data_IF_575985074483
#
_entry.id   IF_575985074483
#
_cell.length_a   1.000
_cell.length_b   1.000
_cell.length_c   1.000
_cell.angle_alpha   90.00
_cell.angle_beta   90.00
_cell.angle_gamma   90.00
#
_symmetry.space_group_name_H-M   'P 1'
#
loop_
_entity.id
_entity.type
_entity.pdbx_description
1 polymer ?
#
# COMPACT_ATOMS: atom_id res chain seq x y z
N UNK A 1 -18.76 6.86 -12.09
CA UNK A 1 -17.41 5.88 -12.18
C UNK A 1 -16.23 6.49 -12.01
N UNK A 2 -15.81 7.43 -12.85
CA UNK A 2 -14.26 7.88 -13.04
C UNK A 2 -14.54 9.21 -11.39
N UNK A 3 -15.33 10.12 -11.48
CA UNK A 3 -15.44 10.97 -10.32
C UNK A 3 -14.84 10.24 -8.96
N UNK A 4 -16.16 8.81 -8.68
CA UNK A 4 -15.47 8.62 -7.41
C UNK A 4 -14.04 8.09 -7.13
N UNK A 5 -13.79 7.38 -8.11
CA UNK A 5 -12.70 6.18 -8.11
C UNK A 5 -11.17 7.62 -8.33
N UNK A 6 -11.52 8.84 -9.17
CA UNK A 6 -10.39 9.74 -9.02
C UNK A 6 -10.32 10.16 -7.62
N UNK A 7 -11.35 10.91 -6.79
CA UNK A 7 -11.94 11.63 -5.22
C UNK A 7 -10.71 10.28 -4.31
N UNK A 8 -11.90 9.16 -4.19
CA UNK A 8 -10.98 8.55 -3.49
C UNK A 8 -9.58 7.80 -3.31
N UNK A 9 -9.32 7.81 -4.70
CA UNK A 9 -7.87 7.48 -5.00
C UNK A 9 -6.62 8.43 -4.76
N UNK A 10 -6.98 9.82 -4.99
CA UNK A 10 -6.32 11.15 -4.44
C UNK A 10 -6.51 11.16 -2.93
N UNK A 11 -7.47 10.75 -2.57
CA UNK A 11 -7.43 11.36 -0.94
C UNK A 11 -6.77 10.17 -0.38
N UNK A 12 -6.95 8.85 -0.97
CA UNK A 12 -6.29 7.97 0.05
C UNK A 12 -4.42 8.05 -0.33
N UNK A 13 -4.10 8.83 -1.68
CA UNK A 13 -2.85 8.48 -2.06
C UNK A 13 -1.96 9.89 -1.37
N UNK A 14 -3.12 11.05 -1.10
CA UNK A 14 -2.84 11.77 -0.32
C UNK A 14 -2.26 11.82 1.15
N UNK A 15 -3.01 10.76 1.69
CA UNK A 15 -3.37 10.48 3.23
C UNK A 15 -2.06 9.29 3.47
N UNK A 16 -1.64 8.59 2.14
CA UNK A 16 -0.74 8.06 2.44
C UNK A 16 0.75 8.58 2.33
N UNK A 17 0.92 9.16 1.68
CA UNK A 17 2.03 10.67 1.30
C UNK A 17 2.35 11.30 2.44
N UNK A 18 1.09 12.13 3.38
CA UNK A 18 1.55 12.43 4.20
C UNK A 18 1.46 11.36 5.65
N UNK A 19 1.19 10.13 5.97
CA UNK A 19 1.37 9.26 6.77
C UNK A 19 3.11 9.26 6.99
N UNK A 20 3.65 8.43 5.63
CA UNK A 20 4.70 8.42 5.31
C UNK A 20 5.53 9.58 5.36
N UNK A 21 5.18 10.39 5.26
CA UNK A 21 6.15 11.81 5.56
C UNK A 21 6.26 12.62 7.13
N UNK A 22 5.16 11.87 7.69
CA UNK A 22 5.34 12.05 9.26
C UNK A 22 6.11 10.96 9.98
N UNK A 23 5.80 9.88 9.59
CA UNK A 23 6.90 8.71 9.64
C UNK A 23 8.53 8.92 9.91
N UNK A 24 8.97 9.59 9.46
CA UNK A 24 10.46 10.16 9.00
C UNK A 24 11.11 10.09 9.92
N UNK A 25 10.37 11.26 10.73
CA UNK A 25 11.07 11.75 11.81
C UNK A 25 11.53 10.79 13.39
N UNK A 26 10.07 9.49 13.39
CA UNK A 26 10.64 8.85 13.84
C UNK A 26 11.70 7.34 13.57
N UNK A 27 12.23 7.23 12.41
CA UNK A 27 12.68 6.30 12.05
C UNK A 27 14.13 5.76 13.34
N UNK A 28 14.77 7.58 13.42
CA UNK A 28 16.17 7.56 13.51
C UNK A 28 15.65 6.63 15.69
N UNK A 29 14.74 7.47 16.12
CA UNK A 29 14.02 6.73 17.40
C UNK A 29 13.36 5.91 17.61
N UNK A 30 12.99 5.35 16.67
CA UNK A 30 12.43 3.67 17.06
C UNK A 30 13.25 2.92 16.12
N UNK A 31 13.94 2.50 15.87
CA UNK A 31 14.59 1.79 15.33
C UNK A 31 13.81 1.71 13.62
N UNK A 32 14.05 0.39 12.43
CA UNK A 32 13.64 0.21 11.74
C UNK A 32 12.59 -1.00 11.64
N UNK A 33 12.70 -1.84 12.73
CA UNK A 33 11.39 -2.78 13.16
C UNK A 33 10.85 -1.53 13.23
N UNK A 34 10.54 -1.23 14.40
CA UNK A 34 9.21 -0.17 14.77
C UNK A 34 8.84 0.73 13.72
N UNK A 35 9.59 0.67 13.24
CA UNK A 35 9.25 1.90 11.94
C UNK A 35 8.73 0.95 11.05
N UNK A 36 9.11 -0.02 10.40
CA UNK A 36 7.99 -0.84 9.26
C UNK A 36 6.95 -1.32 9.88
N UNK A 37 6.66 -1.41 11.15
CA UNK A 37 5.38 -1.58 11.66
C UNK A 37 4.44 -0.83 11.39
N UNK A 38 5.02 0.48 11.64
CA UNK A 38 4.10 2.11 11.87
C UNK A 38 4.19 1.94 10.17
N UNK A 39 4.95 1.43 9.25
CA UNK A 39 4.43 1.64 8.41
C UNK A 39 3.30 1.06 7.10
N UNK A 40 3.36 -0.06 7.79
CA UNK A 40 2.64 -0.65 7.05
C UNK A 40 1.08 -0.37 7.94
N UNK A 41 0.81 0.04 8.72
CA UNK A 41 -0.04 0.67 9.70
C UNK A 41 -0.43 1.93 8.94
N UNK A 42 0.26 2.52 8.42
CA UNK A 42 -0.27 4.13 7.90
C UNK A 42 -0.41 3.74 6.37
N UNK A 43 -0.15 2.38 5.74
CA UNK A 43 -0.78 2.10 4.71
C UNK A 43 -2.26 1.05 4.47
N UNK A 44 -2.11 0.24 5.64
CA UNK A 44 -3.56 -0.11 6.01
C UNK A 44 -4.45 1.03 6.24
N UNK A 45 -4.28 2.24 7.17
CA UNK A 45 -5.10 2.89 7.50
C UNK A 45 -5.31 3.81 5.98
N UNK A 46 -4.66 3.94 5.11
CA UNK A 46 -4.65 4.97 4.01
C UNK A 46 -5.57 3.68 2.53
N UNK A 47 -5.15 2.31 2.97
CA UNK A 47 -6.25 2.31 2.25
C UNK A 47 -7.87 2.23 2.41
N UNK A 48 -8.48 1.92 3.83
CA UNK A 48 -9.39 1.92 4.33
C UNK A 48 -10.00 2.97 3.48
N UNK A 49 -9.61 3.87 2.48
CA UNK A 49 -10.59 4.51 1.72
C UNK A 49 -10.65 3.74 0.68
N UNK A 50 -10.64 2.53 0.33
CA UNK A 50 -11.26 1.87 -0.87
C UNK A 50 -12.23 1.18 -0.43
N UNK A 51 -12.38 0.62 0.54
CA UNK A 51 -14.02 0.17 1.28
C UNK A 51 -14.87 1.50 1.13
N UNK A 52 -14.14 2.61 1.46
CA UNK A 52 -15.17 3.82 1.36
C UNK A 52 -15.41 3.99 0.04
N UNK A 53 -14.34 4.11 -0.66
CA UNK A 53 -14.68 4.33 -2.77
C UNK A 53 -15.60 3.48 -2.64
N UNK A 54 -16.08 2.35 -3.07
CA UNK A 54 -16.40 1.10 -3.27
C UNK A 54 -17.99 1.48 -3.06
N UNK A 55 -17.70 1.59 -1.71
CA UNK A 55 -19.79 1.80 -0.87
C UNK A 55 -19.79 2.89 -1.66
N UNK A 56 -19.29 3.87 -1.65
CA UNK A 56 -19.49 5.48 -2.39
C UNK A 56 -20.37 4.89 -3.89
N UNK A 57 -19.39 4.45 -4.33
CA UNK A 57 -19.83 4.41 -6.21
C UNK A 57 -20.70 3.31 -5.50
N UNK A 58 -21.31 2.31 -5.31
CA UNK A 58 -22.29 1.58 -5.03
C UNK A 58 -23.45 2.38 -4.34
N UNK A 59 -23.67 2.56 -3.38
CA UNK A 59 -24.40 4.01 -2.85
C UNK A 59 -25.17 4.71 -3.50
N UNK A 60 -23.98 5.58 -4.23
CA UNK A 60 -24.59 7.03 -4.85
C UNK A 60 -24.32 7.54 -6.74
N UNK A 61 -23.74 6.00 -7.66
CA UNK A 61 -23.62 5.50 -8.88
C UNK A 61 -24.36 4.40 -9.37
N UNK A 62 -24.78 3.24 -8.41
CA UNK A 62 -25.38 2.19 -8.98
C UNK A 62 -26.41 1.73 -7.68
N UNK A 63 -27.06 2.50 -7.43
CA UNK A 63 -28.80 2.14 -6.93
C UNK A 63 -28.47 1.59 -5.85
N UNK A 64 -27.28 1.38 -5.20
CA UNK A 64 -27.28 0.55 -4.28
C UNK A 64 -26.97 -1.26 -4.30
N UNK A 65 -26.34 -1.35 -5.45
CA UNK A 65 -26.65 -2.60 -6.39
C UNK A 65 -25.16 -2.86 -6.68
N UNK A 66 -23.90 -3.53 -6.65
CA UNK A 66 -22.92 -3.68 -7.14
C UNK A 66 -22.50 -5.02 -7.67
N UNK A 67 -21.97 -5.80 -8.63
CA UNK A 67 -21.26 -6.88 -8.66
C UNK A 67 -19.89 -7.15 -8.03
N UNK A 68 -19.46 -8.09 -7.72
CA UNK A 68 -18.00 -8.55 -7.31
C UNK A 68 -17.23 -7.90 -8.09
N UNK A 69 -17.27 -7.93 -9.45
CA UNK A 69 -16.50 -7.79 -10.46
C UNK A 69 -16.43 -6.05 -10.40
N UNK A 70 -17.29 -5.43 -10.53
CA UNK A 70 -17.48 -3.97 -10.83
C UNK A 70 -16.60 -3.35 -9.23
N UNK A 71 -17.10 -4.07 -8.29
CA UNK A 71 -17.04 -3.67 -6.61
C UNK A 71 -15.13 -3.34 -6.73
N UNK A 72 -14.60 -5.21 -7.22
CA UNK A 72 -13.49 -4.95 -7.34
C UNK A 72 -12.43 -4.06 -8.18
N UNK A 73 -13.05 -3.89 -9.47
CA UNK A 73 -12.32 -3.36 -10.58
C UNK A 73 -12.46 -1.61 -9.94
N UNK A 74 -13.24 -0.89 -9.53
CA UNK A 74 -13.75 0.48 -8.89
C UNK A 74 -12.25 0.55 -7.36
N UNK A 75 -12.13 -0.77 -6.78
CA UNK A 75 -11.13 -0.44 -5.50
C UNK A 75 -9.81 -0.61 -6.08
N UNK A 76 -9.50 -1.69 -7.10
CA UNK A 76 -8.48 -1.71 -8.14
C UNK A 76 -7.52 -0.39 -8.44
N UNK A 77 -8.79 0.38 -9.35
CA UNK A 77 -8.14 1.73 -9.54
C UNK A 77 -7.84 2.37 -8.64
N UNK A 78 -8.77 2.73 -7.72
CA UNK A 78 -8.59 3.49 -6.09
C UNK A 78 -6.96 2.94 -5.37
N UNK A 79 -6.65 1.80 -5.21
CA UNK A 79 -5.55 1.16 -5.13
C UNK A 79 -4.37 0.99 -6.11
N UNK A 80 -4.47 0.86 -6.86
CA UNK A 80 -3.33 1.68 -8.09
C UNK A 80 -3.18 3.35 -8.46
N UNK A 81 -3.95 4.04 -8.29
CA UNK A 81 -4.32 5.92 -8.10
C UNK A 81 -3.17 5.97 -6.38
N UNK A 82 -3.56 5.10 -5.39
CA UNK A 82 -2.66 5.57 -4.26
C UNK A 82 -1.62 4.91 -4.32
N UNK A 83 -1.38 3.92 -5.12
CA UNK A 83 0.38 3.30 -5.24
C UNK A 83 1.14 4.50 -5.69
N UNK A 84 0.52 4.92 -6.90
CA UNK A 84 1.81 5.35 -7.44
C UNK A 84 1.75 7.42 -6.75
N UNK A 85 0.78 7.54 -5.70
CA UNK A 85 1.33 8.50 -5.25
C UNK A 85 2.41 7.90 -3.85
N UNK A 86 1.92 7.05 -3.25
CA UNK A 86 3.30 6.35 -2.00
C UNK A 86 4.67 5.84 -2.92
N UNK A 87 4.37 5.58 -4.55
CA UNK A 87 6.22 5.71 -4.98
C UNK A 87 6.01 6.92 -4.94
N UNK A 88 5.81 7.54 -5.78
CA UNK A 88 5.83 9.08 -5.97
C UNK A 88 6.46 9.52 -4.93
N UNK A 89 6.19 9.74 -3.94
CA UNK A 89 6.40 10.54 -2.57
C UNK A 89 8.15 9.64 -1.95
N UNK A 90 8.03 8.58 -2.00
CA UNK A 90 9.20 7.94 -1.59
C UNK A 90 10.23 8.09 -3.10
N UNK A 91 10.27 8.06 -3.81
CA UNK A 91 11.49 8.40 -5.26
C UNK A 91 11.70 10.23 -4.42
N UNK A 92 10.77 11.29 -4.57
CA UNK A 92 11.05 12.31 -3.82
C UNK A 92 11.92 12.92 -2.29
N UNK A 93 11.29 11.36 -1.97
CA UNK A 93 12.25 11.24 -0.36
C UNK A 93 13.51 11.01 -0.17
N UNK A 94 13.73 9.87 -1.01
CA UNK A 94 15.25 8.95 -0.89
C UNK A 94 15.69 9.91 -1.86
N UNK A 95 15.59 11.28 -2.75
CA UNK A 95 16.54 11.68 -3.79
C UNK A 95 16.26 13.03 -2.60
N UNK A 96 16.05 13.38 -1.36
CA UNK A 96 16.23 14.34 -1.11
C UNK A 96 16.55 14.38 0.32
N UNK A 97 15.84 13.87 1.29
CA UNK A 97 15.71 14.43 2.84
C UNK A 97 16.21 12.81 3.29
N UNK A 98 16.07 11.60 2.66
CA UNK A 98 16.74 10.11 3.13
C UNK A 98 17.87 10.03 1.73
N UNK A 99 18.26 9.92 1.49
CA UNK A 99 19.25 10.07 0.58
C UNK A 99 20.69 8.88 0.97
N UNK A 100 20.98 8.80 2.31
CA UNK A 100 21.79 7.82 3.35
C UNK A 100 20.42 6.59 4.16
N UNK A 101 19.28 6.69 3.41
CA UNK A 101 18.64 5.90 4.05
C UNK A 101 18.66 3.85 3.76
N UNK A 102 19.28 3.94 2.67
CA UNK A 102 19.89 2.41 2.03
C UNK A 102 20.82 2.06 3.22
N UNK A 103 21.98 2.76 3.11
CA UNK A 103 23.27 2.89 3.71
C UNK A 103 23.02 2.72 5.29
N UNK A 104 22.33 3.38 5.60
CA UNK A 104 21.80 3.13 7.40
C UNK A 104 21.18 2.24 7.58
N UNK A 105 19.87 1.31 6.73
CA UNK A 105 19.78 0.11 6.40
C UNK A 105 20.38 -1.08 6.01
N UNK A 106 20.99 -0.92 5.73
CA UNK A 106 22.40 -2.06 5.38
C UNK A 106 23.63 -1.85 6.44
N UNK A 107 23.64 -0.77 7.01
CA UNK A 107 24.31 -1.03 8.67
C UNK A 107 23.42 -1.74 9.55
N UNK A 108 22.07 -1.23 9.68
CA UNK A 108 21.58 -1.79 10.71
C UNK A 108 21.48 -3.41 10.65
N UNK A 109 21.25 -3.76 9.02
CA UNK A 109 21.03 -4.98 8.81
C UNK A 109 22.09 -5.68 9.18
N UNK A 110 23.43 -5.20 8.71
CA UNK A 110 24.29 -5.92 8.98
C UNK A 110 25.24 -6.41 10.96
N UNK A 111 24.70 -5.41 11.45
CA UNK A 111 24.93 -5.26 12.64
C UNK A 111 24.26 -6.12 13.47
N UNK A 112 22.67 -6.68 12.84
CA UNK A 112 21.88 -7.42 13.39
C UNK A 112 22.37 -8.42 12.90
N UNK A 113 23.01 -8.87 11.99
CA UNK A 113 23.45 -10.36 11.36
C UNK A 113 24.97 -10.72 12.17
N UNK A 114 25.25 -9.69 12.59
CA UNK A 114 26.77 -9.74 13.38
C UNK A 114 26.24 -10.31 14.77
N UNK A 115 24.97 -9.61 15.27
CA UNK A 115 25.09 -10.11 16.66
C UNK A 115 24.06 -10.78 16.74
N UNK A 116 23.42 -11.72 16.14
CA UNK A 116 22.66 -12.68 15.35
C UNK A 116 23.50 -14.45 16.24
N UNK A 117 24.48 -13.91 16.89
CA UNK A 117 25.07 -15.55 16.95
C UNK A 117 25.49 -16.42 16.22
N UNK A 118 25.07 -16.36 15.01
CA UNK A 118 25.45 -17.35 13.71
C UNK A 118 26.91 -17.46 13.37
N UNK A 119 26.94 -18.67 12.95
CA UNK A 119 28.06 -18.82 12.44
C UNK A 119 28.92 -18.17 10.98
N UNK A 120 30.03 -18.19 11.57
CA UNK A 120 31.23 -16.48 10.75
C UNK A 120 30.75 -16.74 9.08
N UNK A 121 29.90 -18.05 8.69
CA UNK A 121 29.67 -18.29 7.34
C UNK A 121 28.23 -17.70 6.88
N UNK A 122 27.34 -17.92 7.65
CA UNK A 122 26.28 -17.49 7.57
C UNK A 122 25.67 -15.97 7.74
N UNK A 123 26.58 -15.17 8.67
CA UNK A 123 26.95 -13.84 8.23
C UNK A 123 27.57 -13.37 7.49
N UNK A 124 28.40 -13.87 6.90
CA UNK A 124 29.22 -13.38 5.50
C UNK A 124 28.14 -13.61 4.66
N UNK A 125 27.39 -14.49 4.05
CA UNK A 125 26.43 -15.00 3.41
C UNK A 125 25.53 -13.40 3.38
N UNK A 126 24.97 -13.53 5.18
CA UNK A 126 23.85 -12.18 5.18
C UNK A 126 24.30 -11.02 4.69
N UNK A 127 25.66 -10.52 4.66
CA UNK A 127 26.21 -9.06 4.56
C UNK A 127 26.44 -9.21 2.61
N UNK A 128 26.74 -10.70 1.91
CA UNK A 128 26.86 -10.31 0.07
C UNK A 128 25.64 -10.38 0.06
N UNK A 129 24.18 -10.87 0.95
CA UNK A 129 23.29 -10.47 0.33
C UNK A 129 22.82 -8.96 0.63
N UNK A 130 22.95 -8.55 1.34
CA UNK A 130 21.88 -7.00 1.75
C UNK A 130 23.43 -6.00 1.07
N UNK A 131 24.33 -6.25 0.66
CA UNK A 131 25.30 -5.53 -0.33
C UNK A 131 24.65 -5.35 -1.86
N UNK A 132 24.68 -6.46 -2.34
CA UNK A 132 23.79 -6.92 -3.79
C UNK A 132 22.68 -6.13 -3.52
N UNK A 133 21.59 -6.12 -2.94
CA UNK A 133 20.22 -5.25 -2.37
C UNK A 133 20.44 -4.41 -2.91
N UNK A 134 21.58 -3.31 -1.98
CA UNK A 134 22.11 -2.14 -1.79
C UNK A 134 22.63 -1.43 -3.45
N UNK A 135 22.88 -2.50 -3.98
CA UNK A 135 23.58 -2.42 -5.59
C UNK A 135 21.86 -2.09 -6.21
N UNK A 136 21.12 -3.65 -6.14
CA UNK A 136 19.95 -3.36 -7.18
C UNK A 136 19.09 -2.41 -6.66
N UNK A 137 19.05 -1.74 -5.33
CA UNK A 137 18.62 -0.55 -5.16
C UNK A 137 18.80 0.64 -5.56
N UNK A 138 19.96 0.85 -6.22
CA UNK A 138 20.50 1.77 -6.41
C UNK A 138 19.89 2.29 -8.33
N UNK A 139 19.43 1.12 -8.39
CA UNK A 139 18.31 1.00 -10.21
C UNK A 139 17.52 1.64 -9.88
N UNK A 140 17.05 2.87 -10.59
CA UNK A 140 15.61 3.66 -10.16
C UNK A 140 14.12 2.73 -10.75
N UNK A 141 14.45 1.96 -11.85
CA UNK A 141 13.37 0.82 -12.20
C UNK A 141 13.18 -0.21 -10.88
N UNK A 142 14.19 -0.76 -10.29
CA UNK A 142 14.04 -1.37 -9.44
C UNK A 142 13.78 -1.35 -7.94
N UNK A 143 14.24 0.16 -7.53
CA UNK A 143 13.64 0.65 -6.67
C UNK A 143 11.91 1.47 -6.83
N UNK A 144 11.77 1.83 -7.44
CA UNK A 144 9.92 1.49 -8.16
C UNK A 144 9.10 0.45 -7.90
N UNK A 145 9.99 -0.42 -8.52
CA UNK A 145 9.13 -1.50 -8.15
C UNK A 145 9.22 -2.02 -6.80
N UNK A 146 10.29 -2.27 -6.05
CA UNK A 146 10.04 -2.65 -4.63
C UNK A 146 9.34 -1.90 -3.98
N UNK A 147 9.26 -0.54 -4.29
CA UNK A 147 8.69 0.32 -3.24
C UNK A 147 6.75 0.31 -3.99
N UNK A 148 6.69 -0.09 -5.15
CA UNK A 148 5.47 -0.71 -5.66
C UNK A 148 5.17 -2.02 -4.80
N UNK A 149 5.48 -2.81 -4.77
CA UNK A 149 5.27 -4.55 -4.49
C UNK A 149 5.12 -4.18 -2.68
N UNK A 150 5.24 -3.18 -2.44
CA UNK A 150 5.28 -2.84 -0.91
C UNK A 150 3.49 -2.67 -0.20
N UNK A 151 2.93 -1.27 -1.24
CA UNK A 151 1.27 -1.44 -0.71
C UNK A 151 0.56 -1.92 -1.35
N UNK A 152 0.91 -2.35 -2.61
CA UNK A 152 -0.20 -2.89 -3.65
C UNK A 152 -0.53 -4.42 -3.06
N UNK A 153 -0.12 -5.49 -2.40
CA UNK A 153 -0.36 -6.58 -1.87
C UNK A 153 -1.67 -5.80 -0.83
N UNK A 154 -1.05 -5.48 0.13
CA UNK A 154 -2.29 -5.05 1.37
C UNK A 154 -3.59 -4.08 0.20
N UNK A 155 -3.24 -3.17 -0.81
CA UNK A 155 -4.45 -2.88 -1.50
C UNK A 155 -5.52 -3.71 -2.28
N UNK A 156 -4.52 -4.78 -2.48
CA UNK A 156 -5.43 -5.31 -3.32
C UNK A 156 -5.97 -6.37 -2.68
N UNK A 157 -5.58 -6.77 -1.06
CA UNK A 157 -6.35 -7.97 -0.51
C UNK A 157 -7.30 -6.55 0.18
N UNK A 158 -7.67 -5.62 0.54
CA UNK A 158 -8.62 -4.62 1.32
C UNK A 158 -9.55 -4.42 0.30
N UNK A 159 -9.09 -4.27 -1.29
CA UNK A 159 -9.89 -4.48 -2.45
C UNK A 159 -10.80 -5.57 -2.84
N UNK A 160 -10.13 -6.96 -2.48
CA UNK A 160 -10.66 -7.87 -2.62
C UNK A 160 -11.93 -8.02 -1.43
N UNK A 161 -11.53 -7.95 -0.06
CA UNK A 161 -12.42 -8.11 1.01
C UNK A 161 -13.40 -7.38 0.96
N UNK A 162 -13.07 -5.82 0.47
CA UNK A 162 -14.30 -4.87 0.12
C UNK A 162 -15.39 -5.31 -0.43
N UNK A 163 -15.00 -5.73 -2.10
CA UNK A 163 -15.30 -6.28 -2.73
C UNK A 163 -16.30 -7.26 -2.50
N UNK A 164 -16.26 -8.25 -1.87
CA UNK A 164 -16.74 -9.24 -1.37
C UNK A 164 -17.68 -9.02 -0.45
N UNK A 165 -17.38 -8.00 0.88
CA UNK A 165 -18.81 -7.78 1.26
C UNK A 165 -19.64 -6.62 1.31
N UNK A 166 -19.22 -5.84 0.38
CA UNK A 166 -20.25 -4.35 -0.17
C UNK A 166 -20.35 -5.08 -1.87
N UNK A 167 -20.86 -6.32 -2.48
CA UNK A 167 -21.61 -7.15 -3.28
C UNK A 167 -22.62 -7.16 -3.18
N UNK A 168 -24.11 -6.61 -3.73
CA UNK A 168 -25.43 -6.65 -3.54
C UNK A 168 -25.86 -6.72 -5.35
N UNK A 169 -26.73 -7.86 -5.27
CA UNK A 169 -27.06 -7.83 -6.78
C UNK A 169 -28.60 -7.03 -6.73
N UNK A 170 -28.77 -6.75 -7.65
CA UNK A 170 -30.18 -6.30 -7.97
C UNK A 170 -31.21 -7.11 -7.81
N UNK A 171 -32.07 -7.22 -7.33
CA UNK A 171 -33.64 -7.72 -6.82
C UNK A 171 -34.16 -8.08 -8.51
N UNK A 172 -34.39 -8.82 -8.46
CA UNK A 172 -35.23 -9.39 -10.12
C UNK A 172 -36.30 -8.45 -10.38
N UNK A 173 -36.76 -7.91 -11.54
CA UNK A 173 -38.16 -6.98 -11.87
C UNK A 173 -39.38 -7.93 -11.19
N UNK A 174 -39.16 -9.34 -11.12
CA UNK A 174 -40.49 -10.29 -10.75
C UNK A 174 -40.53 -10.45 -9.88
N UNK A 175 -39.56 -10.02 -8.85
CA UNK A 175 -40.07 -9.94 -7.26
C UNK A 175 -40.45 -8.37 -6.63
N UNK A 176 -39.90 -7.57 -7.58
CA UNK A 176 -40.36 -6.13 -7.16
C UNK A 176 -42.12 -5.69 -7.52
N UNK A 177 -42.30 -6.33 -8.63
CA UNK A 177 -43.75 -6.17 -8.94
C UNK A 177 -44.88 -7.27 -7.91
N UNK A 178 -44.09 -8.50 -7.75
CA UNK A 178 -44.92 -9.06 -6.38
C UNK A 178 -44.92 -8.55 -5.20
N UNK A 179 -43.99 -7.69 -4.48
CA UNK A 179 -44.39 -7.25 -3.36
C UNK A 179 -45.06 -5.34 -3.35
N UNK A 180 -45.29 -4.89 -4.77
CA UNK A 180 -46.13 -4.16 -4.61
C UNK A 180 -47.91 -4.46 -5.11
N UNK A 181 -48.42 -5.73 -5.33
CA UNK A 181 -49.66 -6.71 -5.45
C UNK A 181 -50.00 -7.32 -3.94
#
# INVERSE_FOLDING_TARGET
MKKTIITFGLISGVISSLLMVCTIPFFHQIGFDKALILGYTSIVLSFLLVYFGIRSYRDNVAEGHITFGKAFGVGLCITLISCVFYVGTWEVLSHTVLRDWMDQYSASMISKAQASGASAQAVQAKIDEIQRMKVMYANPLYNVLMTFIEPFPVGLLITLISAAVLRKKARPESARTAAMA
#
